data_IF_872967689139
#
_entry.id   IF_872967689139
#
_cell.length_a   1.000
_cell.length_b   1.000
_cell.length_c   1.000
_cell.angle_alpha   90.00
_cell.angle_beta   90.00
_cell.angle_gamma   90.00
#
_symmetry.space_group_name_H-M   'P 1'
#
loop_
_entity.id
_entity.type
_entity.pdbx_description
1 polymer ?
#
# COMPACT_ATOMS: atom_id res chain seq x y z
N UNK A 1 5.18 26.92 3.43
CA UNK A 1 6.39 28.40 3.33
C UNK A 1 7.74 27.38 2.79
N UNK A 2 7.73 28.43 1.48
CA UNK A 2 8.44 27.84 0.56
C UNK A 2 9.96 27.41 0.46
N UNK A 3 10.50 26.73 -0.29
CA UNK A 3 11.73 26.61 -0.86
C UNK A 3 11.64 26.51 -2.60
N UNK A 4 11.84 28.01 -3.06
CA UNK A 4 12.48 28.06 -4.05
C UNK A 4 14.01 28.25 -4.19
N UNK A 5 14.70 26.68 -4.96
CA UNK A 5 15.50 26.92 -5.64
C UNK A 5 15.57 27.33 -6.67
N UNK A 6 16.36 28.27 -7.29
CA UNK A 6 16.47 29.47 -8.11
C UNK A 6 17.63 28.93 -9.19
N UNK A 7 17.51 28.03 -10.47
CA UNK A 7 18.58 27.92 -11.23
C UNK A 7 18.84 29.11 -12.11
N UNK A 8 20.17 30.12 -12.10
CA UNK A 8 19.99 31.23 -12.49
C UNK A 8 20.87 30.64 -13.61
N UNK A 9 20.22 30.91 -15.46
CA UNK A 9 20.69 30.61 -16.64
C UNK A 9 19.76 29.69 -17.43
N UNK A 10 18.97 31.06 -17.96
CA UNK A 10 18.43 30.42 -19.56
C UNK A 10 16.38 31.13 -19.68
N UNK A 11 16.52 32.42 -18.91
CA UNK A 11 14.50 32.93 -18.84
C UNK A 11 15.69 34.40 -20.11
N UNK A 12 15.27 34.50 -21.17
CA UNK A 12 15.38 35.47 -22.03
C UNK A 12 14.27 36.72 -21.24
N UNK A 13 12.93 36.22 -21.04
CA UNK A 13 12.02 37.04 -20.66
C UNK A 13 11.23 36.34 -19.31
N UNK A 14 10.13 37.05 -18.71
CA UNK A 14 9.36 36.36 -17.90
C UNK A 14 8.49 36.00 -18.36
N UNK A 15 7.65 36.57 -19.49
CA UNK A 15 6.82 35.94 -20.45
C UNK A 15 7.08 34.50 -20.41
N UNK A 16 8.47 34.46 -21.27
CA UNK A 16 8.61 32.76 -21.71
C UNK A 16 8.58 31.72 -20.55
N UNK A 17 8.83 32.65 -18.93
CA UNK A 17 8.53 31.99 -18.28
C UNK A 17 7.60 31.25 -17.79
N UNK A 18 6.76 32.23 -17.39
CA UNK A 18 5.43 31.77 -16.85
C UNK A 18 4.96 31.13 -18.23
N UNK A 19 4.99 31.51 -19.70
CA UNK A 19 4.39 30.18 -20.70
C UNK A 19 4.91 28.79 -20.40
N UNK A 20 6.38 28.73 -20.03
CA UNK A 20 6.54 27.35 -20.32
C UNK A 20 6.26 27.03 -18.94
N UNK A 21 5.97 27.57 -17.95
CA UNK A 21 5.81 26.88 -17.00
C UNK A 21 3.78 26.22 -17.06
N UNK A 22 2.91 27.53 -17.46
CA UNK A 22 1.72 26.71 -18.43
C UNK A 22 1.64 26.14 -18.91
N UNK A 23 3.11 25.54 -19.77
CA UNK A 23 2.58 24.26 -20.47
C UNK A 23 3.09 23.24 -19.94
N UNK A 24 4.05 23.66 -18.97
CA UNK A 24 4.50 22.15 -17.98
C UNK A 24 3.24 21.57 -17.54
N UNK A 25 2.76 23.08 -16.68
CA UNK A 25 1.16 22.77 -15.77
C UNK A 25 0.01 21.53 -16.77
N UNK A 26 0.38 22.30 -18.16
CA UNK A 26 -0.88 21.79 -18.75
C UNK A 26 -0.53 19.96 -19.08
N UNK A 27 0.76 20.01 -19.56
CA UNK A 27 1.51 18.52 -19.63
C UNK A 27 1.42 17.54 -18.45
N UNK A 28 1.92 18.26 -17.25
CA UNK A 28 1.91 17.29 -15.82
C UNK A 28 -0.03 17.11 -16.19
N UNK A 29 -0.79 17.83 -16.12
CA UNK A 29 -2.24 17.93 -15.85
C UNK A 29 -2.88 16.63 -16.67
N UNK A 30 -2.56 17.13 -18.05
CA UNK A 30 -2.67 15.94 -19.34
C UNK A 30 -2.59 14.87 -19.08
N UNK A 31 -1.12 14.42 -19.01
CA UNK A 31 -0.53 12.82 -18.65
C UNK A 31 -1.16 12.70 -17.11
N UNK A 32 -1.62 13.41 -15.88
CA UNK A 32 -2.70 12.32 -14.99
C UNK A 32 -3.92 12.64 -15.36
N UNK A 33 -4.45 13.36 -16.45
CA UNK A 33 -5.94 13.28 -17.11
C UNK A 33 -6.17 11.57 -17.76
N UNK A 34 -4.88 11.48 -18.75
CA UNK A 34 -4.95 10.01 -19.58
C UNK A 34 -4.99 9.03 -18.47
N UNK A 35 -4.23 9.10 -17.13
CA UNK A 35 -3.93 7.79 -16.58
C UNK A 35 -5.44 7.55 -15.87
N UNK A 36 -6.34 8.66 -15.38
CA UNK A 36 -7.74 8.32 -15.50
C UNK A 36 -8.46 7.49 -15.86
N UNK A 37 -8.10 7.97 -17.22
CA UNK A 37 -9.09 7.81 -18.60
C UNK A 37 -9.19 6.01 -18.43
N UNK A 38 -7.99 5.04 -18.08
CA UNK A 38 -8.27 3.53 -18.61
C UNK A 38 -9.22 2.77 -17.65
N UNK A 39 -10.11 2.97 -16.43
CA UNK A 39 -10.41 2.11 -16.24
C UNK A 39 -12.04 2.51 -16.04
N UNK A 40 -13.01 1.42 -17.00
CA UNK A 40 -14.58 1.53 -16.72
C UNK A 40 -14.79 0.72 -15.76
N UNK A 41 -14.70 1.51 -14.19
CA UNK A 41 -15.41 1.72 -12.71
C UNK A 41 -16.62 2.37 -13.37
N UNK A 42 -17.62 1.73 -13.64
CA UNK A 42 -19.00 2.30 -13.42
C UNK A 42 -19.02 3.33 -12.52
N UNK A 43 -19.24 4.55 -13.13
CA UNK A 43 -18.93 5.57 -12.52
C UNK A 43 -20.31 5.69 -11.81
N UNK A 44 -21.68 5.49 -12.23
CA UNK A 44 -22.89 5.00 -10.87
C UNK A 44 -22.66 4.07 -9.92
N UNK A 45 -21.11 3.06 -9.73
CA UNK A 45 -21.32 2.43 -9.09
C UNK A 45 -20.49 3.03 -8.24
N UNK A 46 -19.35 3.79 -8.58
CA UNK A 46 -18.71 4.55 -7.38
C UNK A 46 -19.30 6.00 -6.78
N UNK A 47 -20.34 6.21 -7.86
CA UNK A 47 -21.44 7.25 -7.35
C UNK A 47 -22.04 6.77 -5.69
N UNK A 48 -22.70 5.35 -5.88
CA UNK A 48 -23.40 4.82 -5.03
C UNK A 48 -22.41 4.36 -4.12
N UNK A 49 -21.16 4.03 -3.86
CA UNK A 49 -20.34 3.61 -2.67
C UNK A 49 -19.45 4.80 -2.42
N UNK A 50 -19.42 6.23 -2.46
CA UNK A 50 -19.22 6.97 -2.05
C UNK A 50 -19.85 7.84 -0.78
N UNK A 51 -21.05 7.18 -1.09
CA UNK A 51 -21.69 7.67 0.30
C UNK A 51 -21.29 6.72 1.68
N UNK A 52 -20.83 5.29 1.39
CA UNK A 52 -20.36 4.30 2.26
C UNK A 52 -18.88 4.64 2.50
N UNK A 53 -18.42 4.90 1.86
CA UNK A 53 -16.60 4.88 1.61
C UNK A 53 -16.24 5.90 3.03
N UNK A 54 -15.26 5.11 4.08
CA UNK A 54 -14.95 5.75 5.06
C UNK A 54 -13.96 6.58 4.66
N UNK A 55 -14.08 7.61 5.01
CA UNK A 55 -12.82 8.71 4.78
C UNK A 55 -11.90 8.55 6.00
N UNK A 56 -10.56 8.84 5.85
CA UNK A 56 -9.22 8.00 6.46
C UNK A 56 -9.13 7.41 7.19
N UNK A 57 -9.80 6.11 6.18
CA UNK A 57 -10.07 4.92 6.88
C UNK A 57 -8.66 4.24 7.80
N UNK A 58 -7.51 4.79 7.40
CA UNK A 58 -6.32 3.95 7.56
C UNK A 58 -5.96 4.60 8.83
N UNK A 59 -6.44 6.14 9.19
CA UNK A 59 -6.04 6.63 10.59
C UNK A 59 -6.85 5.75 11.70
N UNK A 60 -7.87 5.36 10.97
CA UNK A 60 -9.09 4.74 12.34
C UNK A 60 -8.15 3.33 12.50
N UNK A 61 -7.75 2.49 11.79
CA UNK A 61 -7.13 1.51 11.69
C UNK A 61 -5.86 1.65 12.35
N UNK A 62 -4.98 2.60 12.43
CA UNK A 62 -4.05 2.69 13.16
C UNK A 62 -3.97 3.18 14.51
N UNK A 63 -5.07 4.28 14.47
CA UNK A 63 -5.63 4.78 16.63
C UNK A 63 -5.83 3.49 16.91
N UNK A 64 -6.70 2.30 16.77
CA UNK A 64 -7.04 1.64 17.52
C UNK A 64 -5.79 0.35 17.62
N UNK A 65 -5.30 0.03 16.72
CA UNK A 65 -4.14 -0.65 17.49
C UNK A 65 -2.82 -0.12 17.85
N UNK A 66 -2.70 1.56 18.07
CA UNK A 66 -2.31 1.89 18.80
C UNK A 66 -2.98 2.11 20.47
N UNK A 67 -4.42 2.06 20.38
CA UNK A 67 -5.44 1.74 21.60
C UNK A 67 -5.31 0.56 22.39
N UNK A 68 -5.11 -0.60 21.31
CA UNK A 68 -5.04 -1.70 21.83
C UNK A 68 -3.53 -2.15 22.55
N UNK A 69 -2.63 -1.31 21.60
CA UNK A 69 -1.45 -1.90 22.12
C UNK A 69 -1.15 -1.19 23.41
N UNK A 70 -1.52 -0.26 23.71
CA UNK A 70 -1.21 0.91 24.87
C UNK A 70 -2.65 0.20 26.28
N UNK A 71 -3.65 -0.56 25.93
CA UNK A 71 -3.80 -1.41 26.64
C UNK A 71 -2.87 -2.68 27.10
N UNK A 72 -2.46 -3.61 26.37
CA UNK A 72 -1.58 -4.51 26.73
C UNK A 72 -0.14 -3.88 27.46
N UNK A 73 -0.17 -2.77 27.47
CA UNK A 73 1.13 -1.92 28.08
C UNK A 73 0.90 -1.71 29.65
N UNK A 74 -0.36 -0.93 29.48
CA UNK A 74 -0.96 -0.54 30.89
C UNK A 74 -1.44 -1.46 31.50
N UNK A 75 -2.44 -2.29 30.76
CA UNK A 75 -3.32 -3.47 31.34
C UNK A 75 -3.31 -4.87 30.72
N UNK A 76 -1.86 -5.29 31.00
CA UNK A 76 -1.54 -6.45 30.27
C UNK A 76 -2.63 -7.52 30.27
N UNK A 77 -3.05 -7.84 31.28
CA UNK A 77 -4.44 -8.51 31.65
C UNK A 77 -5.34 -8.80 30.81
N UNK A 78 -5.58 -7.37 30.54
CA UNK A 78 -7.33 -6.95 29.68
C UNK A 78 -6.48 -7.17 28.31
N UNK A 79 -5.68 -6.57 28.16
CA UNK A 79 -4.77 -6.65 26.69
C UNK A 79 -4.73 -7.49 25.76
N UNK A 80 -4.22 -8.38 26.69
CA UNK A 80 -3.88 -9.75 26.15
C UNK A 80 -5.38 -10.58 25.90
N UNK A 81 -6.00 -10.44 26.81
CA UNK A 81 -8.11 -10.72 26.65
C UNK A 81 -8.35 -10.64 25.13
N UNK A 82 -8.16 -8.50 25.22
CA UNK A 82 -8.90 -8.09 23.93
C UNK A 82 -7.83 -8.73 22.67
N UNK A 83 -6.78 -9.29 22.47
CA UNK A 83 -5.96 -9.19 21.54
C UNK A 83 -6.33 -11.02 20.95
N UNK A 84 -6.87 -11.69 21.96
CA UNK A 84 -7.19 -13.08 22.03
C UNK A 84 -8.43 -12.94 21.23
N UNK A 85 -9.08 -12.07 21.87
CA UNK A 85 -10.97 -12.38 21.51
C UNK A 85 -10.89 -11.55 19.54
N UNK A 86 -9.86 -10.52 19.24
CA UNK A 86 -9.71 -10.17 18.12
C UNK A 86 -9.49 -10.46 16.74
N UNK A 87 -8.05 -11.64 17.33
CA UNK A 87 -7.93 -12.43 16.66
C UNK A 87 -8.37 -13.09 16.15
N UNK A 88 -7.93 -13.30 14.29
CA UNK A 88 -9.08 -14.29 13.65
C UNK A 88 -8.80 -15.97 13.87
N UNK A 89 -9.54 -16.68 14.29
CA UNK A 89 -9.18 -17.90 13.74
C UNK A 89 -10.22 -18.96 13.15
N UNK A 90 -10.40 -19.89 12.62
CA UNK A 90 -11.07 -20.79 12.18
C UNK A 90 -12.23 -21.23 13.11
N UNK A 91 -11.75 -21.61 14.35
CA UNK A 91 -12.32 -22.45 15.71
C UNK A 91 -13.62 -21.17 16.15
N UNK A 92 -12.85 -20.27 16.13
CA UNK A 92 -13.37 -19.28 17.36
C UNK A 92 -14.27 -18.38 16.04
N UNK A 93 -14.30 -18.66 14.93
CA UNK A 93 -15.44 -18.16 13.64
C UNK A 93 -16.56 -19.11 13.64
N UNK A 94 -16.42 -20.52 13.41
CA UNK A 94 -17.27 -21.35 13.58
C UNK A 94 -17.71 -21.96 14.68
N UNK A 95 -17.64 -20.99 15.66
CA UNK A 95 -18.72 -20.98 17.40
C UNK A 95 -19.33 -19.97 17.09
N UNK A 96 -19.20 -19.14 16.49
CA UNK A 96 -20.18 -17.72 16.06
C UNK A 96 -19.48 -16.58 16.27
N UNK A 97 -18.40 -16.55 16.91
CA UNK A 97 -17.79 -14.86 16.97
C UNK A 97 -17.35 -14.37 15.69
N UNK A 98 -18.57 -14.06 15.31
CA UNK A 98 -18.40 -13.16 13.63
C UNK A 98 -17.60 -12.16 14.04
N UNK A 99 -18.07 -11.48 15.13
CA UNK A 99 -17.33 -9.69 14.94
C UNK A 99 -15.57 -9.94 14.64
N UNK A 100 -15.37 -10.97 14.88
CA UNK A 100 -13.74 -11.17 14.34
C UNK A 100 -13.07 -10.80 12.95
N UNK A 101 -14.04 -11.10 12.41
CA UNK A 101 -14.52 -10.71 10.83
C UNK A 101 -13.83 -8.97 10.60
N UNK A 102 -14.03 -8.34 11.48
CA UNK A 102 -13.85 -7.18 11.19
C UNK A 102 -12.68 -6.39 12.10
N UNK A 103 -12.26 -6.92 13.53
CA UNK A 103 -11.53 -6.83 14.34
C UNK A 103 -10.53 -6.99 14.64
N UNK A 104 -10.26 -7.92 13.73
CA UNK A 104 -8.33 -8.68 13.63
C UNK A 104 -7.67 -7.31 13.01
N UNK A 105 -8.48 -5.94 12.04
CA UNK A 105 -7.17 -5.10 11.47
C UNK A 105 -6.82 -4.38 13.02
N UNK A 106 -7.74 -4.54 13.29
CA UNK A 106 -7.01 -3.71 15.02
C UNK A 106 -5.50 -4.41 15.80
N UNK A 107 -5.74 -5.68 15.85
CA UNK A 107 -4.34 -6.44 16.14
C UNK A 107 -3.19 -5.48 15.60
N UNK A 108 -2.44 -4.85 16.70
CA UNK A 108 -0.95 -4.74 16.24
C UNK A 108 -0.44 -5.67 15.74
N UNK A 109 0.84 -4.89 14.78
CA UNK A 109 1.23 -6.05 13.98
C UNK A 109 2.69 -6.44 14.30
N UNK A 110 2.92 -5.84 15.82
CA UNK A 110 4.50 -6.53 16.88
C UNK A 110 3.89 -6.16 18.18
N UNK A 111 4.80 -6.84 19.16
CA UNK A 111 4.65 -6.53 20.66
C UNK A 111 5.73 -5.76 20.85
N UNK A 112 6.57 -5.94 20.30
CA UNK A 112 8.21 -4.60 20.62
C UNK A 112 7.47 -3.34 20.12
N UNK A 113 7.92 -2.62 21.29
CA UNK A 113 7.30 -1.14 21.56
C UNK A 113 7.81 -0.22 20.57
N UNK A 114 9.16 -0.81 19.92
CA UNK A 114 9.84 -0.04 18.96
C UNK A 114 8.98 -0.48 17.54
N UNK A 115 8.61 -1.67 17.32
CA UNK A 115 8.43 -2.07 15.96
C UNK A 115 6.94 -2.01 16.14
N UNK A 116 6.44 -1.32 16.76
CA UNK A 116 4.75 -1.41 16.70
C UNK A 116 4.94 0.35 16.52
N UNK A 117 5.91 1.24 17.34
CA UNK A 117 5.63 2.69 17.10
C UNK A 117 5.99 2.83 15.75
N UNK A 118 6.71 1.92 14.77
CA UNK A 118 7.32 2.34 13.54
C UNK A 118 6.57 2.24 12.29
N UNK A 119 5.82 0.59 12.83
CA UNK A 119 4.87 -0.18 11.69
C UNK A 119 3.61 0.95 11.87
N UNK A 120 3.22 1.36 12.96
CA UNK A 120 2.12 2.27 12.84
C UNK A 120 2.17 3.70 12.05
N UNK A 121 3.07 4.37 12.04
CA UNK A 121 3.37 5.32 11.37
C UNK A 121 4.24 5.09 10.04
N UNK A 122 4.26 3.91 9.65
CA UNK A 122 4.73 3.52 8.20
C UNK A 122 3.33 2.98 7.66
N UNK A 123 2.58 2.40 8.10
CA UNK A 123 1.38 2.26 7.78
C UNK A 123 0.28 3.22 7.47
N UNK A 124 0.43 4.29 8.70
CA UNK A 124 -0.31 5.64 8.57
C UNK A 124 -0.12 5.81 7.46
N UNK A 125 1.13 6.18 6.97
CA UNK A 125 1.86 7.08 5.72
C UNK A 125 1.34 6.49 4.42
N UNK A 126 1.74 4.97 4.30
CA UNK A 126 1.70 3.98 3.39
C UNK A 126 -0.32 4.51 3.09
N UNK A 127 -1.29 3.84 3.81
CA UNK A 127 -2.87 4.19 3.55
C UNK A 127 -2.93 5.36 4.01
N UNK A 128 -2.64 6.24 3.93
CA UNK A 128 -3.00 8.22 3.56
C UNK A 128 -2.35 8.51 2.00
N UNK A 129 -1.27 8.31 2.17
CA UNK A 129 -0.99 8.31 0.48
C UNK A 129 -1.70 7.41 -0.48
N UNK A 130 -2.01 6.29 -0.43
CA UNK A 130 -2.74 5.46 -1.22
C UNK A 130 -4.32 6.23 -0.91
N UNK A 131 -5.02 6.56 -0.19
CA UNK A 131 -6.07 7.12 -0.23
C UNK A 131 -5.95 8.47 -0.70
N UNK A 132 -5.40 9.19 -0.43
CA UNK A 132 -4.84 10.38 -1.51
C UNK A 132 -4.81 10.36 -2.95
N UNK A 133 -4.08 9.20 -3.40
CA UNK A 133 -4.20 9.17 -4.86
C UNK A 133 -4.87 8.19 -5.82
N UNK A 134 -5.82 7.26 -4.76
CA UNK A 134 -6.88 6.44 -5.26
C UNK A 134 -8.13 6.81 -5.11
N UNK A 135 -8.46 7.86 -4.43
CA UNK A 135 -9.95 8.34 -3.86
C UNK A 135 -9.98 7.53 -2.68
N UNK A 136 -11.23 7.83 -1.87
CA UNK A 136 -11.21 7.09 -0.70
C UNK A 136 -12.46 5.40 -0.96
N UNK A 137 -13.62 5.87 -2.17
CA UNK A 137 -13.94 4.71 -2.68
C UNK A 137 -12.84 3.30 -3.27
N UNK A 138 -12.12 3.90 -4.11
CA UNK A 138 -11.31 2.62 -4.29
C UNK A 138 -10.40 1.95 -3.29
N UNK A 139 -10.46 3.02 -2.08
CA UNK A 139 -8.82 2.48 -1.38
C UNK A 139 -9.75 2.01 -0.17
N UNK A 140 -11.14 2.33 0.35
CA UNK A 140 -11.95 1.06 1.14
C UNK A 140 -12.02 0.25 0.36
N UNK A 141 -12.35 -0.19 -0.93
CA UNK A 141 -12.60 -1.32 -1.69
C UNK A 141 -11.72 -2.31 -1.52
N UNK A 142 -10.43 -1.75 -1.58
CA UNK A 142 -8.96 -2.43 -1.67
C UNK A 142 -8.67 -3.31 -0.36
N UNK A 143 -8.99 -2.09 0.33
CA UNK A 143 -8.54 -3.14 2.06
C UNK A 143 -9.87 -3.61 2.37
N UNK A 144 -11.06 -3.72 1.77
CA UNK A 144 -12.36 -4.85 2.08
C UNK A 144 -11.92 -5.80 1.27
N UNK A 145 -11.60 -5.83 -0.27
CA UNK A 145 -11.55 -7.15 -0.45
C UNK A 145 -10.17 -8.14 -0.44
N UNK A 146 -9.14 -7.44 0.42
CA UNK A 146 -8.32 -7.64 1.28
C UNK A 146 -8.28 -8.09 2.48
N UNK A 147 -9.74 -7.81 3.37
CA UNK A 147 -10.04 -8.26 4.41
C UNK A 147 -10.69 -9.99 4.15
N UNK A 148 -11.54 -10.03 3.14
CA UNK A 148 -12.23 -11.00 2.68
C UNK A 148 -11.19 -11.93 2.25
N UNK A 149 -10.49 -11.47 1.50
CA UNK A 149 -9.19 -12.79 1.55
C UNK A 149 -8.32 -13.03 2.47
N UNK A 150 -8.14 -12.03 3.34
CA UNK A 150 -8.17 -12.65 4.85
C UNK A 150 -8.60 -14.17 5.58
N UNK A 151 -10.27 -13.51 5.95
CA UNK A 151 -10.80 -14.17 6.19
C UNK A 151 -10.73 -15.82 5.51
N UNK A 152 -10.92 -15.69 4.11
CA UNK A 152 -11.13 -17.16 3.26
C UNK A 152 -9.49 -17.68 3.58
N UNK A 153 -8.41 -16.95 3.49
CA UNK A 153 -7.27 -17.89 4.09
C UNK A 153 -7.34 -18.30 5.36
N UNK A 154 -8.16 -17.91 6.45
CA UNK A 154 -8.21 -18.41 8.06
C UNK A 154 -9.16 -19.76 7.81
N UNK A 155 -9.99 -19.26 7.00
CA UNK A 155 -11.11 -20.42 6.76
C UNK A 155 -10.07 -21.83 6.26
N UNK A 156 -9.50 -21.20 5.31
CA UNK A 156 -8.72 -22.69 4.58
C UNK A 156 -7.64 -23.05 5.63
N UNK A 157 -6.67 -22.52 6.28
CA UNK A 157 -5.56 -22.54 7.19
C UNK A 157 -5.60 -22.43 8.78
N UNK A 158 -6.83 -22.59 9.14
CA UNK A 158 -6.97 -22.09 10.03
C UNK A 158 -6.73 -21.08 11.34
N UNK A 159 -5.82 -19.94 11.18
CA UNK A 159 -5.58 -19.01 11.33
C UNK A 159 -5.21 -17.98 10.10
N UNK A 160 -5.59 -16.31 10.40
CA UNK A 160 -5.01 -15.46 9.59
C UNK A 160 -5.11 -14.09 10.55
N UNK A 161 -3.66 -13.30 10.17
CA UNK A 161 -3.59 -12.18 10.99
C UNK A 161 -3.59 -10.91 9.82
N UNK A 162 -3.73 -10.12 10.52
CA UNK A 162 -3.54 -8.42 9.23
C UNK A 162 -2.14 -8.33 8.54
N UNK A 163 -1.39 -9.14 8.95
CA UNK A 163 0.37 -8.94 8.10
C UNK A 163 0.33 -8.90 7.00
N UNK A 164 -0.53 -10.11 6.30
CA UNK A 164 -0.88 -10.05 4.96
C UNK A 164 -1.54 -8.96 4.03
N UNK A 165 -1.94 -8.60 4.87
CA UNK A 165 -3.30 -6.90 4.47
C UNK A 165 -2.01 -6.28 4.36
N UNK A 166 -1.55 -6.08 5.44
CA UNK A 166 -0.27 -4.97 5.31
C UNK A 166 0.69 -4.81 4.59
N UNK A 167 1.05 -6.32 4.45
CA UNK A 167 1.94 -6.70 2.87
C UNK A 167 1.74 -6.19 1.56
N UNK A 168 0.30 -6.28 2.25
CA UNK A 168 -0.32 -5.91 -0.26
C UNK A 168 -0.42 -4.39 0.01
N UNK A 169 -0.99 -3.75 1.22
CA UNK A 169 -0.96 -2.42 1.44
C UNK A 169 0.58 -2.11 1.18
N UNK A 170 1.43 -2.59 1.57
CA UNK A 170 2.91 -1.95 1.18
C UNK A 170 3.77 -2.23 -0.26
N UNK A 171 3.08 -3.55 -0.74
CA UNK A 171 3.51 -3.68 -2.20
C UNK A 171 3.12 -2.78 -3.35
N UNK A 172 1.46 -2.19 -2.60
CA UNK A 172 1.04 -1.62 -3.73
C UNK A 172 1.84 0.12 -3.45
N UNK A 173 1.68 0.50 -1.88
CA UNK A 173 2.73 1.48 -2.46
C UNK A 173 3.94 1.85 -2.90
N UNK A 174 4.90 0.74 -2.73
CA UNK A 174 6.16 0.33 -3.38
C UNK A 174 5.74 0.53 -5.10
N UNK A 175 4.84 -0.16 -5.38
CA UNK A 175 4.76 -0.35 -7.14
C UNK A 175 4.56 1.38 -7.47
N UNK A 176 3.76 2.22 -6.88
CA UNK A 176 3.27 3.41 -6.83
C UNK A 176 4.65 4.33 -6.74
N UNK A 177 5.02 4.36 -5.84
CA UNK A 177 6.63 5.33 -5.11
C UNK A 177 7.55 4.42 -4.99
N UNK A 178 8.05 4.27 -6.37
CA UNK A 178 9.36 2.91 -6.23
C UNK A 178 10.66 4.14 -5.59
N UNK A 179 10.84 5.43 -5.86
CA UNK A 179 11.87 6.27 -5.51
C UNK A 179 11.64 6.93 -4.23
N UNK A 180 10.68 6.90 -3.30
CA UNK A 180 9.98 7.32 -2.39
C UNK A 180 11.21 6.77 -1.43
N UNK A 181 11.91 7.83 -0.65
CA UNK A 181 12.89 7.55 0.43
C UNK A 181 12.14 7.51 1.33
N UNK A 182 12.36 5.87 2.22
CA UNK A 182 11.38 6.19 3.52
C UNK A 182 12.52 5.78 4.46
N UNK A 183 12.34 6.69 5.81
CA UNK A 183 13.47 6.53 6.96
C UNK A 183 13.40 5.13 7.80
N UNK A 184 13.93 4.01 7.71
CA UNK A 184 14.03 2.80 8.39
C UNK A 184 14.66 3.33 9.92
N UNK A 185 13.43 3.19 10.71
CA UNK A 185 14.22 3.45 12.26
C UNK A 185 14.40 4.56 12.39
N UNK A 186 14.23 5.72 11.39
CA UNK A 186 14.41 7.23 11.50
C UNK A 186 15.53 7.51 11.43
N UNK A 187 16.43 6.69 10.85
CA UNK A 187 17.85 6.48 10.52
C UNK A 187 18.28 6.47 9.18
N UNK A 188 17.66 5.82 8.77
CA UNK A 188 18.64 4.81 7.33
C UNK A 188 17.24 5.77 6.17
N UNK A 189 17.86 6.38 5.09
CA UNK A 189 16.81 6.51 4.10
C UNK A 189 16.91 5.78 3.04
N UNK A 190 15.95 4.70 2.52
CA UNK A 190 16.44 3.56 1.82
C UNK A 190 14.79 4.01 1.02
N UNK A 191 15.16 3.88 -0.23
CA UNK A 191 14.05 4.05 -1.39
C UNK A 191 13.15 2.74 -1.53
N UNK A 192 11.93 2.78 -1.47
CA UNK A 192 11.10 1.81 -1.45
C UNK A 192 11.17 0.69 -2.26
N UNK A 193 11.58 0.71 -3.47
CA UNK A 193 12.07 -0.13 -4.20
C UNK A 193 12.81 -1.38 -3.51
N UNK A 194 14.07 -1.23 -3.21
CA UNK A 194 15.16 -2.04 -2.68
C UNK A 194 14.34 -2.70 -1.34
N UNK A 195 13.32 -2.14 -0.35
CA UNK A 195 12.83 -2.66 0.83
C UNK A 195 11.97 -3.34 -0.33
N UNK A 196 10.99 -3.36 -1.12
CA UNK A 196 9.97 -4.14 -1.86
C UNK A 196 10.69 -5.53 -2.22
N UNK A 197 12.01 -5.13 -2.86
CA UNK A 197 12.49 -6.10 -3.48
C UNK A 197 13.22 -7.14 -2.42
N UNK A 198 13.81 -6.86 -1.60
CA UNK A 198 13.85 -7.49 0.21
C UNK A 198 13.23 -8.37 0.50
N UNK A 199 12.01 -7.45 0.64
CA UNK A 199 10.52 -8.35 1.45
C UNK A 199 10.25 -9.72 0.52
N UNK A 200 9.92 -9.25 -0.95
CA UNK A 200 9.75 -9.91 -1.84
C UNK A 200 10.25 -11.28 -1.87
N UNK A 201 11.79 -10.88 -1.89
CA UNK A 201 12.87 -12.07 -2.03
C UNK A 201 12.29 -13.07 -0.68
N UNK A 202 11.99 -12.29 0.59
CA UNK A 202 11.78 -13.22 2.29
C UNK A 202 10.58 -13.94 1.45
N UNK A 203 9.80 -13.37 1.42
CA UNK A 203 8.26 -13.97 0.61
C UNK A 203 8.00 -15.29 -0.32
N UNK A 204 9.50 -14.70 -1.22
CA UNK A 204 9.86 -16.29 -2.04
C UNK A 204 10.43 -17.65 -1.40
N UNK A 205 11.23 -16.95 -0.46
CA UNK A 205 11.77 -18.32 0.80
C UNK A 205 10.63 -18.90 1.30
N UNK A 206 9.61 -18.10 1.76
CA UNK A 206 8.88 -18.88 2.85
C UNK A 206 7.52 -19.12 1.93
N UNK A 207 7.72 -18.97 0.81
CA UNK A 207 6.65 -19.84 -0.50
C UNK A 207 7.22 -20.86 -0.65
N UNK A 208 8.71 -21.06 -0.74
CA UNK A 208 9.18 -22.36 -1.08
C UNK A 208 9.43 -23.41 0.10
N UNK A 209 9.60 -22.51 0.80
CA UNK A 209 10.00 -23.70 2.40
C UNK A 209 8.97 -23.69 3.49
N UNK A 210 8.33 -22.74 3.26
CA UNK A 210 7.03 -22.52 3.90
C UNK A 210 5.90 -24.02 3.64
N UNK A 211 4.88 -24.19 4.91
CA UNK A 211 3.82 -24.50 4.64
C UNK A 211 2.73 -24.83 3.98
N UNK A 212 1.64 -25.71 3.68
CA UNK A 212 0.45 -25.81 2.70
C UNK A 212 0.15 -23.68 3.23
N UNK A 213 0.02 -23.45 4.83
CA UNK A 213 -0.98 -22.94 5.38
C UNK A 213 -0.32 -21.25 4.94
N UNK A 214 0.95 -21.41 4.65
CA UNK A 214 1.77 -19.99 4.25
C UNK A 214 1.68 -19.56 3.13
N UNK A 215 1.82 -20.64 2.29
CA UNK A 215 1.77 -20.68 0.49
C UNK A 215 0.27 -19.76 -0.32
N UNK A 216 -0.79 -20.92 0.78
CA UNK A 216 -2.69 -20.35 0.81
C UNK A 216 -2.44 -18.93 1.16
N UNK A 217 -1.75 -18.10 2.17
CA UNK A 217 -1.90 -17.01 2.58
C UNK A 217 -1.22 -15.50 1.73
N UNK A 218 0.10 -16.43 1.05
CA UNK A 218 0.99 -15.33 0.34
C UNK A 218 0.17 -15.34 -1.13
N UNK A 219 -0.36 -16.61 -1.96
CA UNK A 219 -1.01 -16.33 -2.96
C UNK A 219 -2.11 -15.62 -3.09
N UNK A 220 -3.56 -15.83 -1.75
CA UNK A 220 -4.30 -14.62 -1.51
C UNK A 220 -4.13 -13.40 -1.02
N UNK A 221 -2.62 -13.03 -0.45
CA UNK A 221 -2.27 -11.94 -0.74
C UNK A 221 -2.07 -11.05 -1.87
N UNK A 222 -0.72 -11.64 -2.79
CA UNK A 222 -0.42 -11.31 -4.35
C UNK A 222 -1.31 -10.81 -5.13
N UNK A 223 -2.53 -12.34 -5.18
CA UNK A 223 -3.70 -11.99 -5.49
C UNK A 223 -4.46 -10.47 -5.32
N UNK A 224 -4.96 -9.97 -3.99
CA UNK A 224 -5.17 -8.77 -3.96
C UNK A 224 -4.51 -7.90 -4.79
N UNK A 225 -3.35 -7.56 -4.50
CA UNK A 225 -2.24 -6.43 -5.00
C UNK A 225 -2.18 -6.89 -7.02
N UNK A 226 -2.63 -7.92 -7.15
CA UNK A 226 -2.50 -8.29 -8.26
C UNK A 226 -4.04 -8.05 -9.24
N UNK A 227 -5.03 -7.49 -8.18
CA UNK A 227 -6.48 -7.80 -8.71
C UNK A 227 -6.54 -5.70 -8.76
N UNK A 228 -6.14 -5.26 -8.23
CA UNK A 228 -6.20 -3.55 -8.00
C UNK A 228 -4.84 -2.74 -8.70
N UNK A 229 -3.58 -3.63 -8.71
CA UNK A 229 -2.57 -3.03 -9.49
C UNK A 229 -2.16 -3.53 -10.61
N UNK A 230 -2.38 -5.11 -11.03
CA UNK A 230 -2.57 -5.57 -12.44
C UNK A 230 -2.49 -4.74 -13.35
N UNK A 231 -3.09 -3.85 -13.53
CA UNK A 231 -3.55 -3.45 -15.01
C UNK A 231 -2.04 -2.08 -14.49
N UNK A 232 -2.24 -1.50 -13.64
CA UNK A 232 -1.05 -0.44 -13.91
C UNK A 232 0.88 -0.98 -13.14
N UNK A 233 0.92 -1.70 -13.12
CA UNK A 233 1.94 -2.67 -13.13
C UNK A 233 2.27 -2.90 -14.24
N UNK A 234 1.67 -3.11 -14.93
CA UNK A 234 2.11 -3.72 -16.66
C UNK A 234 2.22 -3.42 -17.31
N UNK A 235 1.59 -1.54 -17.34
CA UNK A 235 1.63 -0.49 -17.97
C UNK A 235 2.71 0.29 -17.70
N UNK A 236 3.48 0.07 -16.49
CA UNK A 236 4.36 0.50 -16.03
C UNK A 236 5.73 -0.54 -16.68
N UNK A 237 5.66 -1.12 -15.96
CA UNK A 237 6.84 -2.64 -16.33
C UNK A 237 7.01 -2.31 -18.24
N UNK A 238 5.78 -2.60 -18.99
CA UNK A 238 6.01 -2.12 -20.33
C UNK A 238 6.27 -0.81 -20.92
N UNK A 239 6.43 0.06 -20.26
CA UNK A 239 6.91 1.59 -20.14
C UNK A 239 8.35 1.51 -19.88
N UNK A 240 8.64 0.93 -19.12
CA UNK A 240 10.13 0.92 -18.55
C UNK A 240 10.95 -0.15 -19.48
N UNK A 241 10.15 -1.16 -19.70
CA UNK A 241 11.05 -2.00 -21.21
C UNK A 241 11.29 -1.35 -22.69
N UNK A 242 10.31 -0.56 -22.66
CA UNK A 242 10.23 0.20 -23.90
C UNK A 242 11.37 1.13 -23.64
N UNK A 243 11.36 1.87 -22.28
CA UNK A 243 12.56 3.06 -21.97
C UNK A 243 13.82 2.48 -22.76
N UNK A 244 14.00 1.17 -21.59
CA UNK A 244 15.50 0.61 -21.79
C UNK A 244 15.93 -0.03 -23.11
N UNK A 245 14.66 -0.55 -24.48
CA UNK A 245 15.13 -0.76 -25.32
C UNK A 245 15.65 0.30 -26.11
N UNK A 246 14.83 1.13 -26.23
CA UNK A 246 15.36 2.84 -26.52
C UNK A 246 16.74 3.15 -26.30
N UNK A 247 16.66 3.24 -25.15
CA UNK A 247 18.08 3.59 -24.78
C UNK A 247 19.39 2.40 -25.33
N UNK A 248 19.22 1.49 -24.65
CA UNK A 248 20.28 0.24 -25.70
C UNK A 248 19.99 0.85 -27.03
N UNK A 249 19.20 0.81 -28.10
CA UNK A 249 19.34 1.22 -29.53
C UNK A 249 20.23 2.29 -29.61
N UNK A 250 19.64 3.30 -28.64
CA UNK A 250 20.23 4.66 -29.24
C UNK A 250 21.93 4.71 -28.85
N UNK A 251 22.09 3.87 -27.29
CA UNK A 251 23.64 3.67 -27.23
C UNK A 251 24.61 2.92 -27.95
N UNK A 252 23.78 1.83 -29.42
CA UNK A 252 24.12 1.14 -30.06
C UNK A 252 24.43 1.87 -31.58
N UNK A 253 23.62 2.82 -31.77
CA UNK A 253 23.65 3.85 -32.43
C UNK A 253 24.86 5.06 -32.56
N UNK A 254 24.96 5.28 -31.33
CA UNK A 254 26.44 6.25 -31.35
C UNK A 254 27.53 5.33 -31.17
N UNK A 255 27.90 4.39 -30.88
CA UNK A 255 28.85 3.31 -30.91
C UNK A 255 29.33 3.19 -32.60
N UNK A 256 28.41 3.62 -33.79
CA UNK A 256 28.59 3.17 -35.02
C UNK A 256 29.13 4.99 -35.40
#
# INVERSE_FOLDING_TARGET
MYFFLFFPGQCKSVISCVYSSQKLWYTIRKKEVVFLNNRHINFNLERRLRRYAISDLMKIIVFGQGILYALMMIMPTLGYRLYRLMTLSRGALLSGQIWRLVTFIFVPPSTSPLFVIFSLYFYYMIGTSLEARWGKVKFNLYYFIGMLAAVVACLLTGYAGNTFLNLSLFFAYAAMYPDMEVLLFMILPIKMKYLAVIDAAIYVHQFIVGNASTRITIVLCLANVFLFLGGDLINTIRRESRYWKTRYNFRKAMRK
#
